data_IF_527383409208
#
_entry.id   IF_527383409208
#
_cell.length_a   1.000
_cell.length_b   1.000
_cell.length_c   1.000
_cell.angle_alpha   90.00
_cell.angle_beta   90.00
_cell.angle_gamma   90.00
#
_symmetry.space_group_name_H-M   'P 1'
#
loop_
_entity.id
_entity.type
_entity.pdbx_description
1 polymer ?
#
# COMPACT_ATOMS: atom_id res chain seq x y z
N UNK A 1 23.12 -5.57 26.65
CA UNK A 1 22.36 -6.43 26.80
C UNK A 1 20.94 -6.18 27.07
N UNK A 2 20.10 -6.20 25.89
CA UNK A 2 18.27 -5.99 26.13
C UNK A 2 17.59 -7.15 26.32
N UNK A 3 16.75 -7.42 27.12
CA UNK A 3 15.91 -8.33 27.68
C UNK A 3 14.49 -8.63 27.14
N UNK A 4 14.08 -9.85 26.53
CA UNK A 4 13.09 -10.03 26.20
C UNK A 4 11.66 -9.39 26.97
N UNK A 5 10.36 -8.53 27.11
CA UNK A 5 9.35 -8.25 27.45
C UNK A 5 8.37 -8.81 26.78
N UNK A 6 7.59 -9.28 28.04
CA UNK A 6 6.30 -9.23 27.50
C UNK A 6 5.11 -7.84 26.82
N UNK A 7 4.25 -8.38 25.89
CA UNK A 7 3.20 -7.45 25.35
C UNK A 7 2.68 -6.93 26.34
N UNK A 8 2.26 -6.19 27.13
CA UNK A 8 0.78 -6.01 27.42
C UNK A 8 0.07 -4.58 26.85
N UNK A 9 -0.90 -5.38 27.01
CA UNK A 9 -1.93 -4.22 26.24
C UNK A 9 -2.62 -3.56 27.08
N UNK A 10 -3.32 -2.22 26.85
CA UNK A 10 -3.46 -1.08 26.93
C UNK A 10 -4.78 -0.53 26.53
N UNK A 11 -5.50 -0.39 27.24
CA UNK A 11 -7.11 0.12 26.52
C UNK A 11 -6.22 1.50 25.97
N UNK A 12 -7.01 1.96 24.59
CA UNK A 12 -6.54 3.34 23.93
C UNK A 12 -4.99 3.40 23.19
N UNK A 13 -4.23 1.95 23.41
CA UNK A 13 -2.92 2.29 22.91
C UNK A 13 -3.04 2.85 21.77
N UNK A 14 -2.16 3.67 20.67
CA UNK A 14 -1.90 4.06 19.64
C UNK A 14 -1.28 3.06 19.10
N UNK A 15 -0.96 3.43 17.50
CA UNK A 15 0.10 2.58 16.77
C UNK A 15 1.41 2.88 17.22
N UNK A 16 1.53 4.05 17.65
CA UNK A 16 3.06 4.63 17.93
C UNK A 16 3.45 3.66 19.27
N UNK A 17 2.82 3.85 19.90
CA UNK A 17 2.85 3.16 21.02
C UNK A 17 3.10 1.70 21.34
N UNK A 18 2.19 1.13 19.92
CA UNK A 18 2.41 -0.41 20.10
C UNK A 18 3.30 -1.00 19.30
N UNK A 19 3.94 0.18 18.20
CA UNK A 19 5.16 -0.45 17.42
C UNK A 19 6.34 -0.41 18.30
N UNK A 20 6.35 0.38 19.27
CA UNK A 20 7.72 0.67 20.49
C UNK A 20 7.48 -0.70 21.43
N UNK A 21 6.19 -0.88 22.01
CA UNK A 21 6.33 -2.21 22.29
C UNK A 21 7.21 -3.00 21.78
N UNK A 22 6.15 -3.64 20.66
CA UNK A 22 6.45 -4.49 19.47
C UNK A 22 8.02 -4.88 19.93
N UNK A 23 8.48 -3.73 19.51
CA UNK A 23 10.63 -3.43 19.49
C UNK A 23 10.84 -4.52 20.95
N UNK A 24 10.09 -4.97 22.19
CA UNK A 24 11.10 -5.39 22.93
C UNK A 24 10.31 -6.76 22.92
N UNK A 25 9.53 -7.57 22.43
CA UNK A 25 8.97 -9.13 22.09
C UNK A 25 9.73 -9.70 20.82
N UNK A 26 10.11 -10.82 20.63
CA UNK A 26 11.16 -11.04 20.11
C UNK A 26 10.41 -11.46 19.00
N UNK A 27 11.58 -12.47 17.55
CA UNK A 27 11.20 -11.72 16.61
C UNK A 27 11.42 -11.20 15.61
N UNK A 28 10.39 -11.11 14.48
CA UNK A 28 10.45 -10.08 13.69
C UNK A 28 9.95 -8.90 14.14
N UNK A 29 9.23 -8.85 15.28
CA UNK A 29 8.41 -7.64 15.67
C UNK A 29 9.45 -6.30 16.00
N UNK A 30 10.72 -6.77 16.76
CA UNK A 30 11.86 -6.34 16.90
C UNK A 30 12.18 -5.15 15.33
N UNK A 31 11.89 -6.14 14.27
CA UNK A 31 12.54 -5.49 12.94
C UNK A 31 11.52 -4.14 12.84
N UNK A 32 9.92 -4.37 12.59
CA UNK A 32 9.42 -3.29 12.71
C UNK A 32 9.44 -1.75 13.09
N UNK A 33 10.10 -1.91 14.60
CA UNK A 33 10.27 -0.55 15.34
C UNK A 33 11.66 -0.32 14.70
N UNK A 34 12.96 -1.54 14.42
CA UNK A 34 14.01 -0.67 13.89
C UNK A 34 13.58 -0.09 12.66
N UNK A 35 12.49 -0.58 11.79
CA UNK A 35 12.72 -0.03 10.31
C UNK A 35 11.65 1.11 10.70
N UNK A 36 10.83 1.40 11.53
CA UNK A 36 10.60 2.81 12.04
C UNK A 36 11.39 4.02 12.58
N UNK A 37 12.55 3.71 13.43
CA UNK A 37 13.14 4.50 13.91
C UNK A 37 14.39 4.41 12.99
N UNK A 38 14.74 3.87 11.76
CA UNK A 38 15.88 4.20 10.55
C UNK A 38 15.02 5.40 9.58
N UNK A 39 13.49 4.72 9.45
CA UNK A 39 12.70 5.95 8.36
C UNK A 39 13.44 7.63 9.53
N UNK A 40 12.25 7.41 10.25
CA UNK A 40 12.41 8.99 11.56
C UNK A 40 14.23 9.59 11.75
N UNK A 41 14.78 8.51 11.58
CA UNK A 41 16.15 8.67 11.66
C UNK A 41 16.63 9.75 10.27
N UNK A 42 16.53 9.09 9.29
CA UNK A 42 16.84 9.34 7.74
C UNK A 42 16.13 10.82 7.49
N UNK A 43 14.94 11.14 7.93
CA UNK A 43 14.43 12.19 8.32
C UNK A 43 15.04 13.35 8.44
N UNK A 44 15.33 12.96 9.87
CA UNK A 44 15.98 13.78 10.81
C UNK A 44 17.54 14.30 10.31
N UNK A 45 18.54 13.25 9.36
CA UNK A 45 19.72 13.06 8.55
C UNK A 45 19.87 14.08 7.53
N UNK A 46 18.48 14.17 6.86
CA UNK A 46 18.20 14.66 5.87
C UNK A 46 18.43 13.99 4.71
N UNK A 47 18.40 12.66 4.75
CA UNK A 47 18.74 11.74 4.10
C UNK A 47 17.49 12.07 2.60
N UNK A 48 18.22 11.52 1.35
CA UNK A 48 16.96 11.32 0.54
C UNK A 48 16.50 10.06 0.46
N UNK A 49 15.34 10.24 0.72
CA UNK A 49 13.93 8.75 0.56
C UNK A 49 13.33 8.69 -0.87
N UNK A 50 13.89 7.35 -1.25
CA UNK A 50 13.19 6.67 -2.63
C UNK A 50 12.05 5.94 -2.04
N UNK A 51 10.94 5.46 -2.21
CA UNK A 51 10.04 4.98 -2.24
C UNK A 51 9.61 4.22 -3.40
N UNK A 52 9.67 2.70 -3.16
CA UNK A 52 9.54 1.90 -4.14
C UNK A 52 8.66 1.13 -3.95
N UNK A 53 6.98 0.62 -4.80
CA UNK A 53 5.95 0.28 -4.96
C UNK A 53 5.45 -0.19 -5.90
N UNK A 54 5.25 -1.52 -6.05
CA UNK A 54 4.15 -2.46 -7.48
C UNK A 54 2.65 -1.69 -7.87
N UNK A 55 1.97 -2.07 -8.94
CA UNK A 55 0.63 -1.67 -8.91
C UNK A 55 -0.01 -1.82 -7.95
N UNK A 56 0.28 -3.61 -7.55
CA UNK A 56 -1.73 -3.67 -6.84
C UNK A 56 -1.42 -2.96 -5.29
N UNK A 57 -0.52 -2.33 -4.72
CA UNK A 57 -0.30 -1.05 -3.92
C UNK A 57 -1.55 0.05 -3.90
N UNK A 58 -1.64 0.05 -5.50
CA UNK A 58 -2.68 1.11 -5.88
C UNK A 58 -4.23 0.72 -6.15
N UNK A 59 -4.23 -0.26 -6.48
CA UNK A 59 -5.35 -1.19 -6.50
C UNK A 59 -5.95 -1.93 -5.42
N UNK A 60 -5.03 -1.33 -4.14
CA UNK A 60 -5.41 -2.14 -2.81
C UNK A 60 -6.19 -0.73 -1.96
N UNK A 61 -5.87 -0.04 -2.57
CA UNK A 61 -7.02 1.39 -2.24
C UNK A 61 -5.71 2.66 -1.28
N UNK A 62 -4.41 1.97 -1.20
CA UNK A 62 -3.19 3.00 -0.68
C UNK A 62 -2.70 4.13 -1.41
N UNK A 63 -3.41 4.52 -2.64
CA UNK A 63 -3.37 5.39 -3.61
C UNK A 63 -3.25 7.20 -2.86
N UNK A 64 -4.21 7.08 -1.85
CA UNK A 64 -4.78 8.19 -1.24
C UNK A 64 -3.36 8.55 -0.04
N UNK A 65 -3.20 7.42 0.04
CA UNK A 65 -2.01 7.63 1.16
C UNK A 65 -0.40 7.65 0.50
N UNK A 66 0.09 7.14 -0.52
CA UNK A 66 0.77 7.57 -1.65
C UNK A 66 1.23 9.15 -1.89
N UNK A 67 -0.42 9.57 -2.21
CA UNK A 67 0.11 11.04 -3.22
C UNK A 67 -0.12 12.07 -1.28
N UNK A 68 -0.43 11.63 -0.19
CA UNK A 68 -0.38 11.96 1.10
C UNK A 68 1.14 12.61 0.97
N UNK A 69 1.82 11.30 1.51
CA UNK A 69 3.08 11.33 1.90
C UNK A 69 4.04 12.07 0.81
N UNK A 70 3.68 11.85 -0.40
CA UNK A 70 4.91 13.13 -1.19
C UNK A 70 4.28 14.63 -1.14
N UNK A 71 2.76 14.36 -0.68
CA UNK A 71 2.40 15.96 -0.93
C UNK A 71 2.91 16.96 0.43
N UNK A 72 2.98 15.60 1.77
CA UNK A 72 4.08 15.90 2.81
C UNK A 72 5.06 16.16 2.80
N UNK A 73 5.89 15.93 1.51
CA UNK A 73 7.70 16.11 1.45
C UNK A 73 8.58 14.73 1.73
N UNK A 74 7.44 13.78 2.53
CA UNK A 74 7.94 12.57 3.61
C UNK A 74 9.02 11.66 2.62
N UNK A 75 8.72 11.81 1.14
CA UNK A 75 9.26 10.81 0.58
C UNK A 75 9.95 11.85 -0.84
N UNK A 76 11.41 11.57 -1.43
CA UNK A 76 11.97 12.53 -2.30
C UNK A 76 11.76 12.01 -3.80
N UNK A 77 12.03 10.75 -3.91
CA UNK A 77 11.59 9.91 -5.35
C UNK A 77 10.34 8.83 -4.96
N UNK A 78 9.57 8.72 -6.01
CA UNK A 78 8.55 7.28 -6.17
C UNK A 78 8.67 6.72 -7.37
N UNK A 79 9.12 5.37 -7.39
CA UNK A 79 9.36 4.32 -8.19
C UNK A 79 8.21 3.98 -8.29
N UNK A 80 7.49 3.04 -9.38
CA UNK A 80 6.53 2.59 -9.32
C UNK A 80 6.64 1.95 -10.96
N UNK A 81 5.61 0.81 -10.87
CA UNK A 81 5.50 0.00 -12.29
C UNK A 81 4.13 1.14 -12.85
N UNK A 82 4.62 0.80 -14.32
CA UNK A 82 3.29 1.40 -15.06
C UNK A 82 1.77 0.91 -14.57
N UNK A 83 1.54 -0.14 -14.69
CA UNK A 83 0.17 -0.36 -13.46
C UNK A 83 -0.72 0.29 -12.56
N UNK A 84 0.76 1.19 -11.84
CA UNK A 84 0.36 2.14 -10.64
C UNK A 84 -0.06 3.54 -11.02
N UNK A 85 0.41 3.51 -12.19
CA UNK A 85 0.48 4.79 -12.80
C UNK A 85 -1.02 4.81 -13.81
N UNK A 86 -1.55 3.52 -13.98
CA UNK A 86 -2.41 3.39 -15.22
C UNK A 86 -3.50 3.35 -14.29
N UNK A 87 -3.70 2.38 -13.43
CA UNK A 87 -5.03 2.47 -12.18
C UNK A 87 -5.00 3.50 -11.35
N UNK A 88 -3.80 4.46 -11.40
CA UNK A 88 -4.09 5.91 -10.40
C UNK A 88 -5.44 6.78 -11.50
N UNK A 89 -4.80 6.71 -12.62
CA UNK A 89 -5.64 7.26 -14.32
C UNK A 89 -7.08 7.14 -14.08
N UNK A 90 -7.19 5.56 -13.67
CA UNK A 90 -8.24 5.14 -13.77
C UNK A 90 -9.29 5.18 -12.87
N UNK A 91 -8.55 5.04 -11.43
CA UNK A 91 -9.54 5.98 -10.56
C UNK A 91 -9.66 7.04 -10.39
N UNK A 92 -8.89 7.93 -11.21
CA UNK A 92 -9.42 9.64 -11.01
C UNK A 92 -10.46 9.69 -12.46
N UNK A 93 -10.80 9.00 -13.09
CA UNK A 93 -11.63 8.93 -13.81
C UNK A 93 -12.90 8.34 -13.19
N UNK A 94 -13.25 8.16 -11.80
CA UNK A 94 -13.98 7.28 -11.19
C UNK A 94 -14.08 5.43 -11.38
N UNK A 95 -13.16 4.98 -12.04
CA UNK A 95 -13.51 3.41 -12.53
C UNK A 95 -12.84 2.98 -10.73
N UNK A 96 -14.23 1.99 -10.28
CA UNK A 96 -14.50 2.05 -9.17
C UNK A 96 -13.55 -0.30 -9.15
N UNK A 97 -13.40 0.17 -8.10
CA UNK A 97 -12.50 -1.41 -7.94
C UNK A 97 -12.88 -1.98 -6.65
N UNK A 98 -14.04 -2.88 -6.99
CA UNK A 98 -14.40 -3.87 -6.04
C UNK A 98 -13.76 -4.97 -4.83
N UNK A 99 -14.20 -4.71 -3.62
CA UNK A 99 -13.60 -5.83 -2.99
C UNK A 99 -14.04 -7.42 -3.07
N UNK A 100 -13.60 -8.31 -3.81
CA UNK A 100 -14.02 -9.75 -3.99
C UNK A 100 -13.49 -10.80 -2.50
N UNK A 101 -13.10 -11.81 -3.43
CA UNK A 101 -12.74 -13.13 -2.46
C UNK A 101 -11.33 -13.61 -3.50
N UNK A 102 -10.13 -14.45 -2.48
CA UNK A 102 -9.50 -14.74 -2.97
C UNK A 102 -9.57 -15.87 -3.87
N UNK A 103 -11.02 -16.96 -3.31
CA UNK A 103 -11.16 -17.88 -3.91
C UNK A 103 -12.39 -18.14 -5.00
N UNK A 104 -12.53 -16.54 -5.38
CA UNK A 104 -13.33 -16.21 -6.68
C UNK A 104 -12.73 -17.71 -8.12
N UNK A 105 -14.01 -18.15 -8.55
CA UNK A 105 -13.92 -18.86 -9.87
C UNK A 105 -13.13 -17.80 -11.35
N UNK A 106 -12.29 -18.07 -11.50
CA UNK A 106 -11.67 -17.00 -12.43
C UNK A 106 -12.20 -17.38 -13.75
N UNK A 107 -13.05 -18.17 -14.28
CA UNK A 107 -14.10 -18.39 -15.22
C UNK A 107 -15.04 -17.74 -15.56
N UNK A 108 -15.34 -17.91 -14.33
CA UNK A 108 -17.33 -17.33 -14.07
C UNK A 108 -16.71 -16.13 -13.83
N UNK A 109 -15.37 -15.54 -13.33
CA UNK A 109 -15.28 -13.78 -13.28
C UNK A 109 -14.82 -13.54 -14.59
N UNK A 110 -14.06 -13.95 -15.35
CA UNK A 110 -14.43 -14.00 -17.05
C UNK A 110 -15.07 -14.01 -17.53
N UNK A 111 -16.13 -14.51 -17.55
CA UNK A 111 -17.65 -14.86 -18.60
C UNK A 111 -18.35 -13.04 -18.19
N UNK A 112 -18.05 -12.88 -16.71
CA UNK A 112 -19.03 -12.12 -16.14
C UNK A 112 -18.15 -10.25 -17.09
N UNK A 113 -16.80 -10.18 -17.57
CA UNK A 113 -16.05 -9.35 -17.73
C UNK A 113 -15.38 -8.84 -16.84
N UNK A 114 -14.99 -9.70 -15.92
CA UNK A 114 -14.09 -8.90 -14.72
C UNK A 114 -12.96 -9.76 -14.21
N UNK A 115 -11.94 -8.99 -13.72
CA UNK A 115 -10.62 -9.74 -13.51
C UNK A 115 -10.60 -9.17 -12.32
N UNK A 116 -9.74 -10.10 -11.96
CA UNK A 116 -9.20 -10.37 -10.56
C UNK A 116 -7.65 -9.96 -10.48
N UNK A 117 -7.51 -9.04 -9.15
CA UNK A 117 -6.03 -8.69 -8.66
C UNK A 117 -6.22 -9.38 -7.11
N UNK A 118 -5.64 -10.19 -6.91
CA UNK A 118 -6.02 -10.87 -5.64
C UNK A 118 -7.95 -11.06 -5.22
N UNK A 119 -7.77 -10.30 -4.44
CA UNK A 119 -9.16 -10.37 -3.51
C UNK A 119 -9.94 -9.37 -4.18
N UNK A 120 -9.53 -8.51 -5.45
CA UNK A 120 -10.16 -7.01 -5.64
C UNK A 120 -10.41 -7.61 -7.43
N UNK A 121 -11.72 -7.01 -7.79
CA UNK A 121 -12.35 -7.18 -8.78
C UNK A 121 -12.10 -5.77 -9.60
N UNK A 122 -11.99 -5.64 -11.10
CA UNK A 122 -12.08 -4.99 -11.91
C UNK A 122 -12.68 -5.05 -12.91
N UNK A 123 -13.22 -4.36 -13.89
CA UNK A 123 -14.29 -4.46 -14.80
C UNK A 123 -13.62 -4.60 -15.80
N UNK A 124 -13.57 -5.34 -17.16
CA UNK A 124 -12.73 -5.19 -18.17
C UNK A 124 -13.11 -3.68 -18.84
N UNK A 125 -14.03 -3.78 -18.75
CA UNK A 125 -14.05 -2.28 -19.39
C UNK A 125 -13.95 -0.95 -18.88
N UNK A 126 -13.47 -1.18 -17.38
CA UNK A 126 -12.72 0.12 -17.01
C UNK A 126 -11.19 0.04 -17.97
N UNK A 127 -10.88 -0.81 -18.12
CA UNK A 127 -9.22 -1.28 -19.06
C UNK A 127 -9.75 -0.56 -20.16
N UNK A 128 -10.73 -0.73 -21.08
CA UNK A 128 -11.14 0.00 -22.57
C UNK A 128 -11.56 1.20 -21.95
N UNK A 129 -12.15 2.13 -21.24
CA UNK A 129 -11.93 3.17 -21.32
C UNK A 129 -10.71 4.04 -21.07
N UNK A 130 -9.65 3.05 -19.79
CA UNK A 130 -8.40 3.67 -19.95
C UNK A 130 -7.54 3.70 -21.15
N UNK A 131 -7.44 2.60 -22.30
CA UNK A 131 -7.00 2.49 -23.70
C UNK A 131 -7.67 3.75 -24.28
N UNK A 132 -9.04 3.80 -24.59
CA UNK A 132 -9.70 4.87 -25.31
C UNK A 132 -8.79 6.06 -25.01
N UNK A 133 -8.60 6.93 -23.32
CA UNK A 133 -8.35 8.04 -22.55
C UNK A 133 -7.06 8.61 -23.36
N UNK A 134 -5.99 6.29 -23.71
CA UNK A 134 -4.77 6.91 -23.73
C UNK A 134 -4.32 7.27 -25.36
N UNK A 135 -5.68 7.14 -26.25
CA UNK A 135 -5.19 7.33 -27.58
C UNK A 135 -5.39 8.55 -27.96
N UNK A 136 -5.84 9.34 -26.86
CA UNK A 136 -5.66 11.23 -27.26
C UNK A 136 -4.21 11.71 -27.36
#
# INVERSE_FOLDING_TARGET
MEFVKDLKWKEGINVNELVDSLGKVGFQSIELKKAKENIIKMKKDGAKIYLTYTSNMVTSGLRGFFAQIIKLGLVDVVVTTVGGIEEDIMKAHNEEFVIGDFSSDDVELYEKGVNRVGNLFIRTESYAKFEDLMKL
#
